data_IF_942066907160
#
_entry.id   IF_942066907160
#
_cell.length_a   1.000
_cell.length_b   1.000
_cell.length_c   1.000
_cell.angle_alpha   90.00
_cell.angle_beta   90.00
_cell.angle_gamma   90.00
#
_symmetry.space_group_name_H-M   'P 1'
#
loop_
_entity.id
_entity.type
_entity.pdbx_description
1 polymer ?
#
# COMPACT_ATOMS: atom_id res chain seq x y z
N UNK A 1 6.91 14.87 25.68
CA UNK A 1 7.60 14.60 23.92
C UNK A 1 8.09 13.31 23.88
N UNK A 2 7.18 12.38 23.40
CA UNK A 2 8.37 11.16 22.52
C UNK A 2 7.51 10.88 21.25
N UNK A 3 8.28 11.44 20.18
CA UNK A 3 7.75 11.16 19.04
C UNK A 3 8.67 10.17 18.81
N UNK A 4 7.74 9.62 17.51
CA UNK A 4 8.28 8.80 16.50
C UNK A 4 8.64 6.97 17.07
N UNK A 5 7.75 6.37 17.17
CA UNK A 5 8.11 4.78 16.97
C UNK A 5 6.83 4.19 16.25
N UNK A 6 6.05 4.09 15.56
CA UNK A 6 5.10 3.69 14.40
C UNK A 6 5.90 3.29 13.56
N UNK A 7 6.17 2.02 13.54
CA UNK A 7 6.30 0.60 12.95
C UNK A 7 5.70 1.05 11.57
N UNK A 8 5.76 1.84 11.04
CA UNK A 8 4.98 2.04 9.47
C UNK A 8 5.74 1.00 8.43
N UNK A 9 4.90 -0.31 8.16
CA UNK A 9 5.36 -0.96 6.88
C UNK A 9 5.74 -0.12 5.98
N UNK A 10 6.85 0.36 5.87
CA UNK A 10 7.06 1.28 4.79
C UNK A 10 6.78 0.81 3.03
N UNK A 11 5.84 0.55 2.45
CA UNK A 11 5.83 0.87 1.23
C UNK A 11 6.77 1.13 0.27
N UNK A 12 7.51 0.57 -0.45
CA UNK A 12 8.37 1.95 -1.11
C UNK A 12 7.64 2.40 -1.83
N UNK A 13 7.92 3.60 -2.59
CA UNK A 13 7.15 4.29 -3.68
C UNK A 13 7.21 3.43 -5.05
N UNK A 14 7.84 3.07 -5.22
CA UNK A 14 8.21 2.32 -6.28
C UNK A 14 7.02 0.91 -6.55
N UNK A 15 6.84 0.05 -5.16
CA UNK A 15 5.81 -0.93 -5.13
C UNK A 15 4.52 -0.81 -5.50
N UNK A 16 4.59 0.97 -4.27
CA UNK A 16 2.79 1.44 -4.66
C UNK A 16 2.53 1.23 -6.09
N UNK A 17 3.21 2.39 -6.59
CA UNK A 17 3.17 2.44 -7.95
C UNK A 17 3.13 1.26 -8.77
N UNK A 18 3.82 0.57 -8.52
CA UNK A 18 3.42 -0.72 -9.80
C UNK A 18 2.31 -1.59 -9.32
N UNK A 19 1.82 -1.65 -8.27
CA UNK A 19 0.34 -1.96 -7.81
C UNK A 19 -0.72 -1.19 -7.78
N UNK A 20 -0.41 0.14 -8.09
CA UNK A 20 -1.67 1.03 -8.60
C UNK A 20 -1.66 0.48 -10.28
N UNK A 21 -0.82 0.33 -10.97
CA UNK A 21 -0.57 -0.36 -12.11
C UNK A 21 -1.21 -1.27 -12.53
N UNK A 22 -1.22 -2.23 -12.02
CA UNK A 22 -1.30 -3.76 -11.79
C UNK A 22 -3.15 -3.91 -11.34
N UNK A 23 -3.66 -2.66 -10.86
CA UNK A 23 -5.05 -2.56 -10.33
C UNK A 23 -5.54 -1.64 -11.88
N UNK A 24 -5.15 -1.05 -11.70
CA UNK A 24 -5.78 -0.24 -13.48
C UNK A 24 -5.73 -1.25 -14.60
N UNK A 25 -4.98 -1.67 -14.74
CA UNK A 25 -5.04 -2.93 -15.94
C UNK A 25 -5.84 -3.82 -15.55
N UNK A 26 -6.09 -4.17 -14.48
CA UNK A 26 -6.87 -5.57 -14.04
C UNK A 26 -6.40 -6.65 -13.70
N UNK A 27 -4.98 -6.80 -13.43
CA UNK A 27 -4.44 -7.90 -13.30
C UNK A 27 -4.49 -8.28 -11.88
N UNK A 28 -4.42 -6.76 -11.03
CA UNK A 28 -5.14 -7.51 -9.51
C UNK A 28 -6.07 -6.42 -8.90
N UNK A 29 -6.58 -7.10 -8.29
CA UNK A 29 -7.92 -6.38 -7.32
C UNK A 29 -7.58 -5.71 -6.65
N UNK A 30 -8.19 -4.46 -6.30
CA UNK A 30 -7.85 -3.43 -4.93
C UNK A 30 -7.59 -4.60 -3.57
N UNK A 31 -9.19 -5.20 -3.37
CA UNK A 31 -9.29 -6.14 -2.59
C UNK A 31 -8.34 -7.10 -2.12
N UNK A 32 -8.02 -7.71 -3.12
CA UNK A 32 -6.97 -8.83 -3.25
C UNK A 32 -5.65 -8.56 -2.88
N UNK A 33 -5.58 -6.71 -3.80
CA UNK A 33 -3.88 -6.42 -2.99
C UNK A 33 -3.81 -6.03 -1.34
N UNK A 34 -4.73 -5.18 -1.23
CA UNK A 34 -5.08 -5.19 -0.07
C UNK A 34 -5.21 -6.39 1.23
N UNK A 35 -5.79 -7.31 1.19
CA UNK A 35 -5.69 -8.57 2.01
C UNK A 35 -4.02 -9.27 2.02
N UNK A 36 -3.57 -9.50 0.62
CA UNK A 36 -1.79 -9.57 0.77
C UNK A 36 -1.12 -8.72 1.26
N UNK A 37 -1.22 -7.57 0.97
CA UNK A 37 -0.07 -6.84 1.35
C UNK A 37 -0.54 -6.49 2.86
N UNK A 38 -1.62 -6.44 3.57
CA UNK A 38 -2.06 -6.13 4.47
C UNK A 38 -2.02 -4.68 4.43
N UNK A 39 -2.46 -3.62 3.59
CA UNK A 39 -2.35 -2.37 2.89
C UNK A 39 -3.88 -1.80 3.43
N UNK A 40 -3.54 -0.99 4.40
CA UNK A 40 -4.65 -0.06 5.18
C UNK A 40 -4.72 0.93 3.95
N UNK A 41 -6.21 1.49 3.48
CA UNK A 41 -6.50 2.45 2.63
C UNK A 41 -6.07 3.67 2.78
N UNK A 42 -5.27 3.96 4.34
CA UNK A 42 -4.69 5.24 4.41
C UNK A 42 -3.72 5.13 4.11
N UNK A 43 -2.37 4.12 3.67
CA UNK A 43 -1.01 4.13 3.05
C UNK A 43 -1.16 4.60 1.36
N UNK A 44 -2.41 4.26 0.88
CA UNK A 44 -2.68 4.31 -0.84
C UNK A 44 -3.04 5.06 -1.19
N UNK A 45 -3.83 6.38 0.00
CA UNK A 45 -4.13 7.96 0.10
C UNK A 45 -3.33 8.63 0.68
N UNK A 46 -2.56 9.31 -0.01
CA UNK A 46 -1.23 10.21 0.60
C UNK A 46 -0.59 10.84 -0.82
#
# INVERSE_FOLDING_TARGET
MSDTMTAVKRWTAKRKSALVVEIIQGETTFTEASRTYDLAPSEIET
#
